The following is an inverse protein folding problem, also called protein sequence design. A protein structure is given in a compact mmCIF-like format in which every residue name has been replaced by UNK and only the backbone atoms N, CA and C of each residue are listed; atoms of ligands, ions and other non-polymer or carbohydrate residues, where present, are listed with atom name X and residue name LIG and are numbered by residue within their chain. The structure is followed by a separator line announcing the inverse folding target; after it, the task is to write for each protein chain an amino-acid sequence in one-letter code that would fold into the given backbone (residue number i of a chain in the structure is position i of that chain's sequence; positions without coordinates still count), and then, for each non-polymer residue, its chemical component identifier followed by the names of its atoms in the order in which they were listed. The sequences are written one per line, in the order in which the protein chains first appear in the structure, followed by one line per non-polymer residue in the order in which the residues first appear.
data_IF_858899176202
#
_entry.id   IF_858899176202
#
_cell.length_a   1.000
_cell.length_b   1.000
_cell.length_c   1.000
_cell.angle_alpha   90.00
_cell.angle_beta   90.00
_cell.angle_gamma   90.00
#
_symmetry.space_group_name_H-M   'P 1'
#
loop_
_entity.id
_entity.type
_entity.pdbx_description
1 polymer ?
#
# COMPACT_ATOMS: atom_id res chain seq x y z
N UNK A 1 42.27 19.85 -3.06
CA UNK A 1 41.09 19.91 -2.52
C UNK A 1 40.56 21.87 -3.07
N UNK A 2 39.17 21.70 -3.75
CA UNK A 2 38.72 22.81 -4.46
C UNK A 2 38.22 24.30 -3.27
N UNK A 3 38.80 24.85 -3.55
CA UNK A 3 38.40 26.61 -3.13
C UNK A 3 37.48 26.68 -3.10
N UNK A 4 36.57 26.90 -1.51
CA UNK A 4 35.05 26.95 -1.62
C UNK A 4 35.12 28.85 -0.65
N UNK A 5 34.02 29.29 -1.39
CA UNK A 5 34.13 30.70 -0.99
C UNK A 5 33.63 30.90 0.14
N UNK A 6 34.24 31.54 1.34
CA UNK A 6 34.05 31.55 2.45
C UNK A 6 32.54 32.68 3.09
N UNK A 7 32.34 33.61 1.96
CA UNK A 7 30.97 34.66 2.20
C UNK A 7 30.70 34.75 0.07
N UNK A 8 30.09 35.15 0.45
CA UNK A 8 28.94 36.02 -0.90
C UNK A 8 28.77 37.11 -0.98
N UNK A 9 28.93 37.73 -2.50
CA UNK A 9 28.84 39.20 -2.42
C UNK A 9 27.59 39.42 -2.31
N UNK A 10 27.06 40.32 -1.94
CA UNK A 10 25.76 41.22 -2.21
C UNK A 10 26.38 42.52 -2.50
N UNK A 11 24.79 42.52 -3.50
CA UNK A 11 24.52 43.48 -4.65
C UNK A 11 24.66 44.92 -3.32
N UNK A 12 25.21 46.25 -3.99
CA UNK A 12 24.70 47.52 -3.43
C UNK A 12 23.95 47.95 -3.54
N UNK A 13 23.50 49.18 -2.90
CA UNK A 13 22.51 50.05 -2.98
C UNK A 13 22.48 50.81 -4.50
N UNK A 14 21.60 50.69 -5.57
CA UNK A 14 21.44 51.71 -6.84
C UNK A 14 21.55 52.62 -6.31
N UNK A 15 22.79 53.55 -7.35
CA UNK A 15 23.14 55.02 -6.81
C UNK A 15 22.97 55.87 -8.05
N UNK A 16 23.33 57.16 -8.10
CA UNK A 16 23.03 57.98 -9.27
C UNK A 16 24.21 59.15 -9.01
N UNK A 17 24.82 58.96 -10.30
CA UNK A 17 25.98 60.52 -10.30
C UNK A 17 25.57 61.75 -11.09
N UNK A 18 26.36 63.05 -10.91
CA UNK A 18 26.14 63.84 -11.34
C UNK A 18 27.70 64.12 -12.36
N UNK A 19 27.65 65.12 -13.39
CA UNK A 19 28.62 65.60 -13.82
C UNK A 19 29.95 65.53 -12.89
N UNK A 20 31.32 65.76 -12.90
CA UNK A 20 32.03 65.61 -12.21
C UNK A 20 32.00 64.99 -10.71
N UNK A 21 31.07 63.69 -10.16
CA UNK A 21 31.02 63.32 -8.80
C UNK A 21 31.66 62.23 -9.04
N UNK A 22 32.31 61.87 -8.07
CA UNK A 22 33.07 60.39 -7.32
C UNK A 22 32.39 60.32 -6.24
N UNK A 23 31.99 58.83 -6.02
CA UNK A 23 31.15 58.23 -4.97
C UNK A 23 31.77 57.02 -4.61
N UNK A 24 32.58 56.35 -3.76
CA UNK A 24 33.13 55.37 -2.90
C UNK A 24 31.58 54.42 -2.65
N UNK A 25 31.85 53.15 -2.98
CA UNK A 25 30.55 52.24 -2.54
C UNK A 25 31.39 51.03 -2.35
N UNK A 26 31.11 51.02 -0.89
CA UNK A 26 31.58 49.38 -0.33
C UNK A 26 30.29 48.69 -0.91
N UNK A 27 31.05 47.27 -0.96
CA UNK A 27 30.20 46.28 -0.92
C UNK A 27 30.60 45.08 0.02
N UNK A 28 28.91 44.83 0.41
CA UNK A 28 29.06 43.76 1.58
C UNK A 28 28.81 42.48 1.20
N UNK A 29 29.63 41.55 2.49
CA UNK A 29 30.01 40.41 1.98
C UNK A 29 28.96 39.73 3.09
N UNK A 30 28.15 38.86 2.83
CA UNK A 30 27.50 38.16 3.58
C UNK A 30 28.02 36.34 3.48
N UNK A 31 28.05 35.95 4.81
CA UNK A 31 28.61 34.35 5.32
C UNK A 31 27.64 33.43 3.97
N UNK A 32 28.83 33.04 3.30
CA UNK A 32 28.36 31.33 2.33
C UNK A 32 27.35 30.75 3.43
N UNK A 33 26.28 30.47 3.05
CA UNK A 33 25.78 29.17 3.70
C UNK A 33 27.10 27.92 3.65
N UNK A 34 26.59 27.17 5.14
CA UNK A 34 27.82 26.35 5.40
C UNK A 34 27.21 25.28 4.66
N UNK A 35 27.70 24.30 3.31
CA UNK A 35 27.52 23.53 3.16
C UNK A 35 26.78 22.51 4.45
N UNK A 36 25.89 21.42 4.34
CA UNK A 36 25.38 20.26 5.19
C UNK A 36 26.40 19.46 5.83
N UNK A 37 27.08 19.01 6.55
CA UNK A 37 28.23 18.53 7.28
C UNK A 37 27.65 17.11 8.02
N UNK A 38 26.37 16.59 7.93
CA UNK A 38 25.73 15.61 8.44
C UNK A 38 25.39 14.06 7.54
N UNK A 39 25.64 13.61 8.68
CA UNK A 39 25.66 11.85 8.15
C UNK A 39 24.10 11.03 8.90
N UNK A 40 23.06 10.37 8.31
CA UNK A 40 22.38 9.94 8.61
C UNK A 40 22.67 8.40 8.66
N UNK A 41 22.63 7.24 9.32
CA UNK A 41 22.46 5.95 8.34
C UNK A 41 21.94 4.93 9.55
N UNK A 42 21.73 3.90 8.85
CA UNK A 42 21.34 2.59 9.83
C UNK A 42 20.85 1.16 9.28
N UNK A 43 19.84 0.45 9.13
CA UNK A 43 18.99 -0.53 8.57
C UNK A 43 17.74 -0.57 8.57
N UNK A 44 16.68 -0.66 7.79
CA UNK A 44 15.82 -1.28 7.33
C UNK A 44 15.58 -3.34 8.32
N UNK A 45 14.54 -3.64 9.04
CA UNK A 45 15.11 -4.96 9.14
C UNK A 45 13.63 -5.38 9.30
N UNK A 46 13.20 -6.75 9.04
CA UNK A 46 11.81 -7.32 9.28
C UNK A 46 11.78 -7.88 10.69
N UNK A 47 10.44 -7.74 11.42
CA UNK A 47 10.64 -8.44 12.77
C UNK A 47 11.20 -9.93 13.45
N UNK A 48 11.10 -10.72 12.47
CA UNK A 48 12.43 -12.16 12.22
C UNK A 48 13.39 -12.05 12.11
N UNK A 49 14.08 -10.37 11.93
CA UNK A 49 15.44 -10.40 11.83
C UNK A 49 16.05 -10.48 10.54
N UNK A 50 15.68 -10.54 9.41
CA UNK A 50 15.82 -10.50 7.66
C UNK A 50 15.97 -8.82 7.34
N UNK A 51 16.83 -8.74 7.07
CA UNK A 51 17.37 -7.50 6.69
C UNK A 51 16.01 -7.22 5.34
N UNK A 52 15.13 -5.83 4.91
CA UNK A 52 14.74 -5.39 3.76
C UNK A 52 15.57 -4.75 3.15
N UNK A 53 15.49 -5.22 1.57
CA UNK A 53 15.77 -4.04 0.71
C UNK A 53 15.00 -3.64 -0.01
N UNK A 54 15.52 -2.47 -0.85
CA UNK A 54 14.39 -1.77 -1.50
C UNK A 54 13.83 -0.77 -0.69
N UNK A 55 13.67 -0.48 1.03
CA UNK A 55 12.75 -0.53 1.85
C UNK A 55 12.86 1.18 1.43
N UNK A 56 11.60 1.85 1.55
CA UNK A 56 11.98 3.64 1.74
C UNK A 56 12.13 4.72 2.95
N UNK A 57 12.88 4.90 2.68
CA UNK A 57 13.60 5.58 3.97
C UNK A 57 13.21 7.15 3.92
N UNK A 58 12.68 7.89 4.42
CA UNK A 58 12.19 9.04 4.14
C UNK A 58 12.87 10.13 5.58
N UNK A 59 13.28 11.48 5.12
CA UNK A 59 13.17 12.03 6.26
C UNK A 59 11.89 13.15 5.50
N UNK A 60 11.72 14.07 6.65
CA UNK A 60 10.59 15.01 7.23
C UNK A 60 11.45 16.17 7.56
N UNK A 61 10.71 17.57 7.74
CA UNK A 61 11.20 18.36 8.23
C UNK A 61 10.34 18.53 9.90
N UNK A 62 10.77 19.46 10.70
CA UNK A 62 9.94 19.61 11.89
C UNK A 62 7.98 19.91 12.08
N UNK A 63 8.05 20.78 10.80
CA UNK A 63 6.58 21.16 9.94
C UNK A 63 5.97 19.70 9.16
N UNK A 64 6.78 18.55 9.37
CA UNK A 64 6.48 17.28 8.53
C UNK A 64 6.43 17.60 6.86
N UNK A 65 7.28 18.26 6.73
CA UNK A 65 7.00 18.40 4.69
C UNK A 65 8.34 17.20 4.54
N UNK A 66 8.33 16.31 3.54
CA UNK A 66 9.14 15.57 3.34
C UNK A 66 9.88 16.27 2.04
N UNK A 67 11.88 15.70 2.50
CA UNK A 67 12.65 16.33 2.19
C UNK A 67 13.74 15.58 1.05
N UNK A 68 13.82 14.38 1.94
CA UNK A 68 14.56 13.65 1.26
C UNK A 68 13.31 12.23 1.77
N UNK A 69 14.63 11.29 0.38
CA UNK A 69 14.30 10.04 0.48
C UNK A 69 15.25 8.90 -0.31
N UNK A 70 15.61 7.86 0.33
CA UNK A 70 16.94 6.67 -0.16
C UNK A 70 15.61 5.15 -0.14
N UNK A 71 16.30 4.77 -0.65
CA UNK A 71 16.17 2.91 -1.12
C UNK A 71 17.84 1.88 -0.11
N UNK A 72 17.22 1.36 0.64
CA UNK A 72 17.74 0.67 1.05
C UNK A 72 18.75 -0.75 0.44
N UNK A 73 19.83 -0.68 0.88
CA UNK A 73 20.34 -1.72 -0.23
C UNK A 73 20.29 -3.13 0.29
N UNK A 74 20.74 -4.47 -0.20
CA UNK A 74 20.66 -5.86 0.38
C UNK A 74 20.97 -6.47 1.24
N UNK A 75 21.39 -5.36 2.06
CA UNK A 75 21.33 -5.61 3.82
C UNK A 75 21.09 -4.52 4.36
N UNK A 76 19.92 -4.16 3.94
CA UNK A 76 19.03 -3.78 4.68
C UNK A 76 19.47 -2.14 5.03
N UNK A 77 21.04 -1.71 4.41
CA UNK A 77 21.21 -0.26 5.31
C UNK A 77 20.91 0.82 3.82
N UNK A 78 20.93 2.06 4.83
CA UNK A 78 20.54 3.35 4.03
C UNK A 78 21.74 4.58 4.65
N UNK A 79 21.71 5.23 3.64
CA UNK A 79 22.95 6.66 4.39
C UNK A 79 22.14 7.85 3.07
N UNK A 80 21.67 8.56 4.71
CA UNK A 80 21.92 10.30 4.24
C UNK A 80 23.11 10.93 4.52
N UNK A 81 23.87 11.28 3.42
CA UNK A 81 25.41 12.15 3.75
C UNK A 81 24.93 13.63 3.11
N UNK A 82 25.34 14.79 3.89
CA UNK A 82 25.61 15.98 3.24
C UNK A 82 24.23 16.01 2.93
N UNK A 83 23.16 16.08 3.60
CA UNK A 83 21.71 16.35 3.04
C UNK A 83 20.41 17.49 3.88
N UNK A 84 21.02 17.15 5.06
CA UNK A 84 20.39 18.60 5.59
C UNK A 84 21.25 18.85 6.60
N UNK A 85 20.79 20.44 6.89
CA UNK A 85 21.68 20.72 8.36
C UNK A 85 21.36 20.69 9.37
N UNK A 86 22.21 20.40 10.39
CA UNK A 86 21.92 20.51 11.74
C UNK A 86 20.77 20.50 12.59
N UNK A 87 19.83 19.96 13.05
CA UNK A 87 18.87 20.57 13.57
C UNK A 87 17.64 19.20 14.24
N UNK A 88 16.36 19.29 14.14
CA UNK A 88 15.38 18.67 14.54
C UNK A 88 14.43 17.92 13.06
N UNK A 89 14.80 16.46 13.16
CA UNK A 89 14.14 16.15 11.90
C UNK A 89 12.94 14.62 12.53
N UNK A 90 12.27 14.57 11.55
CA UNK A 90 11.15 12.97 11.74
C UNK A 90 11.49 12.37 10.64
N UNK A 91 11.70 10.72 10.90
CA UNK A 91 12.37 10.01 10.13
C UNK A 91 11.64 8.75 10.04
N UNK A 92 10.77 8.09 9.16
CA UNK A 92 10.17 7.08 8.96
C UNK A 92 10.89 5.98 7.61
N UNK A 93 10.15 4.49 7.41
CA UNK A 93 10.80 3.82 6.82
C UNK A 93 9.56 2.97 6.00
N UNK A 94 9.53 2.53 5.04
CA UNK A 94 7.98 2.16 4.35
C UNK A 94 8.88 1.18 3.24
N UNK A 95 7.96 0.03 2.95
CA UNK A 95 8.66 -1.22 2.38
C UNK A 95 7.16 -1.62 1.51
N UNK A 96 6.94 -2.27 0.19
CA UNK A 96 5.80 -2.80 -0.30
C UNK A 96 5.67 -4.41 0.37
N UNK A 97 4.24 -4.66 0.98
CA UNK A 97 4.00 -5.75 1.67
C UNK A 97 4.54 -5.20 3.10
N UNK A 98 4.61 -4.13 4.02
CA UNK A 98 4.96 -3.70 4.73
C UNK A 98 4.10 -3.04 5.95
N UNK A 99 3.74 -2.86 6.87
CA UNK A 99 3.21 -1.54 7.57
C UNK A 99 4.30 -0.02 7.59
N UNK A 100 4.09 0.39 7.20
CA UNK A 100 4.92 2.10 7.48
C UNK A 100 5.29 1.63 8.89
N UNK A 101 6.38 2.21 9.19
CA UNK A 101 7.31 2.48 10.46
C UNK A 101 5.89 3.75 11.11
N UNK A 102 6.00 4.34 12.51
CA UNK A 102 5.74 5.23 13.10
C UNK A 102 7.55 6.66 12.41
N UNK A 103 6.74 7.35 12.66
CA UNK A 103 8.07 8.50 12.32
C UNK A 103 9.23 8.92 13.81
N UNK A 104 10.12 8.49 13.24
CA UNK A 104 11.05 9.26 14.87
C UNK A 104 11.42 9.84 14.64
N UNK A 105 11.29 11.15 16.14
CA UNK A 105 11.87 12.44 15.91
C UNK A 105 13.53 12.08 16.35
N UNK A 106 14.51 12.17 15.30
CA UNK A 106 15.85 12.75 15.36
C UNK A 106 16.55 14.17 15.81
N UNK A 107 17.91 14.18 16.31
CA UNK A 107 18.72 15.05 16.65
C UNK A 107 19.60 15.05 15.69
N UNK A 108 19.84 16.11 14.72
CA UNK A 108 20.92 15.71 13.90
C UNK A 108 22.41 16.56 14.18
N UNK A 109 23.60 16.49 13.63
CA UNK A 109 24.50 17.55 14.45
C UNK A 109 25.33 17.36 13.39
N UNK A 110 26.33 18.65 13.61
CA UNK A 110 27.35 18.45 12.01
C UNK A 110 28.33 17.42 12.50
N UNK A 111 29.02 17.22 11.71
CA UNK A 111 30.31 15.98 11.77
C UNK A 111 30.32 14.97 12.51
N UNK A 112 28.88 15.02 12.83
CA UNK A 112 28.50 13.66 13.60
C UNK A 112 27.20 12.57 13.06
N UNK A 113 27.52 11.33 12.73
CA UNK A 113 27.08 10.12 12.61
C UNK A 113 25.70 9.85 13.20
N UNK A 114 24.44 9.89 12.94
CA UNK A 114 22.93 9.71 13.63
C UNK A 114 22.90 8.24 13.18
N UNK A 115 22.64 7.40 14.09
CA UNK A 115 22.30 5.61 14.06
C UNK A 115 20.69 5.86 14.34
N UNK A 116 20.26 5.21 13.25
CA UNK A 116 18.65 5.16 12.95
C UNK A 116 18.35 3.62 12.56
N UNK A 117 17.52 2.47 13.41
CA UNK A 117 17.08 1.44 12.72
C UNK A 117 15.59 1.88 12.87
N UNK A 118 15.03 0.88 11.65
CA UNK A 118 13.79 0.57 11.99
C UNK A 118 13.49 -0.96 11.79
N UNK A 119 11.64 -1.32 12.34
CA UNK A 119 11.97 -2.75 12.32
C UNK A 119 10.19 -2.66 11.64
N UNK A 120 9.93 -3.12 10.54
CA UNK A 120 8.81 -3.56 9.92
C UNK A 120 8.23 -4.51 10.25
N UNK A 121 6.82 -4.60 10.22
CA UNK A 121 5.51 -5.29 10.16
C UNK A 121 5.59 -5.93 9.22
N UNK A 122 4.88 -7.40 8.49
CA UNK A 122 4.10 -7.45 7.20
C UNK A 122 2.83 -7.26 7.53
N UNK A 123 2.37 -6.35 6.76
CA UNK A 123 1.04 -5.75 6.49
C UNK A 123 -0.35 -7.13 6.20
N UNK A 124 -0.35 -7.78 6.99
CA UNK A 124 -1.36 -9.05 7.21
C UNK A 124 -2.32 -8.40 6.49
N UNK A 125 -2.95 -7.23 6.27
CA UNK A 125 -4.41 -6.48 5.87
C UNK A 125 -4.23 -7.17 4.15
N UNK A 126 -3.40 -5.95 3.93
CA UNK A 126 -3.17 -5.79 2.22
C UNK A 126 -2.82 -7.13 1.49
N UNK A 127 -1.89 -8.21 2.29
CA UNK A 127 -2.10 -8.97 1.95
C UNK A 127 -3.10 -9.84 0.93
N UNK A 128 -4.61 -9.90 2.08
CA UNK A 128 -5.34 -10.52 1.62
C UNK A 128 -6.26 -9.97 0.16
N UNK A 129 -6.64 -10.44 -0.58
CA UNK A 129 -7.19 -10.45 -1.80
C UNK A 129 -8.41 -10.47 -2.03
N UNK A 130 -9.51 -9.76 -2.62
CA UNK A 130 -10.41 -9.66 -3.27
C UNK A 130 -11.42 -9.82 -4.38
N UNK A 131 -12.57 -10.57 -4.07
CA UNK A 131 -13.31 -11.51 -5.32
C UNK A 131 -14.43 -10.92 -5.35
N UNK A 132 -15.13 -10.84 -6.68
CA UNK A 132 -16.02 -9.52 -6.57
C UNK A 132 -16.35 -9.98 -7.88
N UNK A 133 -17.81 -9.56 -8.14
CA UNK A 133 -18.47 -9.80 -9.70
C UNK A 133 -20.12 -9.71 -9.48
N UNK A 134 -20.73 -10.17 -10.68
CA UNK A 134 -22.46 -10.03 -11.00
C UNK A 134 -22.89 -11.38 -11.40
N UNK A 135 -23.69 -12.12 -10.56
CA UNK A 135 -24.78 -12.92 -11.11
C UNK A 135 -25.69 -13.02 -11.66
N UNK A 136 -26.00 -13.40 -13.08
CA UNK A 136 -26.50 -13.39 -13.80
C UNK A 136 -27.76 -14.75 -14.02
N UNK A 137 -29.00 -14.55 -14.38
CA UNK A 137 -29.91 -15.51 -15.28
C UNK A 137 -29.01 -15.94 -16.81
N UNK A 138 -28.95 -17.44 -17.14
CA UNK A 138 -28.28 -17.50 -18.72
C UNK A 138 -29.71 -17.11 -19.56
N UNK A 139 -30.43 -17.04 -19.46
CA UNK A 139 -31.60 -16.96 -20.40
C UNK A 139 -32.21 -15.23 -20.64
N UNK A 140 -32.44 -15.01 -19.47
CA UNK A 140 -32.44 -13.52 -19.58
C UNK A 140 -31.78 -12.34 -19.57
N UNK A 141 -30.80 -12.65 -19.19
CA UNK A 141 -29.35 -11.74 -19.00
C UNK A 141 -29.54 -10.98 -17.85
N UNK A 142 -30.69 -10.84 -16.99
CA UNK A 142 -30.93 -10.16 -15.66
C UNK A 142 -29.97 -10.37 -15.05
N UNK A 143 -29.51 -9.32 -13.70
CA UNK A 143 -28.89 -9.29 -12.81
C UNK A 143 -29.56 -10.24 -11.49
N UNK A 144 -29.46 -11.64 -10.91
CA UNK A 144 -29.71 -12.02 -9.70
C UNK A 144 -29.46 -11.85 -8.37
N UNK A 145 -30.50 -11.09 -7.76
CA UNK A 145 -30.27 -10.94 -5.98
C UNK A 145 -30.66 -11.90 -5.75
N UNK A 146 -29.98 -11.97 -4.59
CA UNK A 146 -30.25 -13.38 -3.51
C UNK A 146 -29.46 -14.05 -3.92
N UNK A 147 -28.59 -14.36 -4.85
CA UNK A 147 -27.96 -15.57 -5.03
C UNK A 147 -26.47 -15.95 -3.88
N UNK A 148 -26.37 -17.00 -3.00
CA UNK A 148 -25.43 -17.43 -2.56
C UNK A 148 -24.37 -17.57 -3.12
N UNK A 149 -23.34 -16.99 -3.27
CA UNK A 149 -22.02 -17.01 -3.65
C UNK A 149 -20.82 -17.33 -2.21
N UNK A 150 -20.18 -18.93 -3.23
CA UNK A 150 -19.54 -19.60 -2.20
C UNK A 150 -18.07 -19.77 -2.34
N UNK A 151 -17.09 -19.72 -1.37
CA UNK A 151 -15.58 -19.89 -2.22
C UNK A 151 -15.21 -20.92 -1.19
N UNK A 152 -14.81 -22.19 -2.19
CA UNK A 152 -14.16 -23.33 -1.37
C UNK A 152 -12.87 -23.29 -1.47
N UNK A 153 -11.96 -24.03 -0.50
CA UNK A 153 -10.63 -24.39 -0.88
C UNK A 153 -10.44 -25.74 -1.85
N UNK A 154 -9.27 -25.41 -2.90
CA UNK A 154 -9.50 -26.45 -3.97
C UNK A 154 -8.90 -27.52 -3.11
N UNK A 155 -8.03 -27.89 -2.60
CA UNK A 155 -7.64 -28.65 -1.71
C UNK A 155 -8.44 -29.34 -0.87
N UNK A 156 -9.47 -29.01 -0.09
CA UNK A 156 -10.46 -29.25 0.77
C UNK A 156 -11.90 -28.88 0.35
N UNK A 157 -13.07 -29.38 -0.72
CA UNK A 157 -13.66 -29.07 -1.36
C UNK A 157 -15.11 -28.90 -0.31
N UNK A 158 -15.11 -29.59 0.37
CA UNK A 158 -15.97 -29.56 1.82
C UNK A 158 -16.02 -28.48 2.65
N UNK A 159 -15.23 -27.55 2.65
CA UNK A 159 -14.60 -26.53 3.55
C UNK A 159 -14.64 -25.39 2.55
N UNK A 160 -16.06 -24.43 3.05
CA UNK A 160 -16.05 -23.27 2.93
C UNK A 160 -15.03 -22.12 3.61
N UNK A 161 -14.60 -21.33 2.45
CA UNK A 161 -13.84 -20.69 2.86
C UNK A 161 -14.57 -18.96 3.56
N UNK A 162 -14.95 -18.76 2.23
CA UNK A 162 -16.13 -17.63 2.47
C UNK A 162 -17.51 -17.94 2.07
N UNK A 163 -18.54 -17.03 2.21
CA UNK A 163 -19.76 -17.10 1.67
C UNK A 163 -20.49 -15.37 1.66
N UNK A 164 -21.55 -14.85 0.54
CA UNK A 164 -21.47 -13.82 0.68
C UNK A 164 -23.06 -13.96 -0.48
N UNK A 165 -23.67 -13.00 0.09
CA UNK A 165 -25.33 -12.79 -1.49
C UNK A 165 -24.88 -11.84 -2.00
N UNK A 166 -25.64 -12.22 -3.42
CA UNK A 166 -25.53 -10.59 -4.16
C UNK A 166 -26.72 -9.82 -3.68
N UNK A 167 -26.19 -8.40 -4.06
CA UNK A 167 -27.70 -7.05 -3.78
C UNK A 167 -28.16 -7.36 -5.17
N UNK A 168 -29.47 -6.11 -5.16
CA UNK A 168 -30.55 -6.40 -5.69
C UNK A 168 -29.64 -6.15 -7.63
N UNK A 169 -28.72 -5.40 -7.47
CA UNK A 169 -27.78 -5.48 -8.76
C UNK A 169 -27.49 -7.07 -9.22
N UNK A 170 -27.61 -7.55 -8.24
CA UNK A 170 -26.76 -8.86 -8.61
C UNK A 170 -25.23 -8.83 -8.31
N UNK A 171 -24.67 -8.33 -7.64
CA UNK A 171 -23.34 -7.67 -7.17
C UNK A 171 -22.84 -8.19 -5.95
N UNK A 172 -21.81 -9.08 -5.99
CA UNK A 172 -20.85 -9.85 -4.56
C UNK A 172 -19.95 -9.15 -4.34
N UNK A 173 -19.55 -9.56 -3.06
CA UNK A 173 -18.33 -9.15 -2.93
C UNK A 173 -17.71 -9.83 -2.08
N UNK A 174 -16.85 -10.67 -2.23
CA UNK A 174 -15.80 -11.63 -1.19
C UNK A 174 -14.74 -10.58 -0.76
N UNK A 175 -13.99 -10.71 0.10
CA UNK A 175 -12.62 -10.02 1.28
C UNK A 175 -11.98 -10.69 1.83
N UNK A 176 -10.80 -10.27 2.45
CA UNK A 176 -10.06 -10.96 3.40
C UNK A 176 -9.71 -12.26 2.51
N UNK A 177 -9.28 -12.60 1.31
CA UNK A 177 -9.10 -13.87 0.73
C UNK A 177 -7.52 -14.27 1.02
N UNK A 178 -7.38 -15.22 1.56
CA UNK A 178 -5.59 -15.79 1.73
C UNK A 178 -5.14 -15.86 0.48
N UNK A 179 -3.55 -15.01 0.32
CA UNK A 179 -3.17 -15.06 -1.45
C UNK A 179 -2.05 -16.59 -1.36
N UNK A 180 -1.99 -16.94 -2.56
CA UNK A 180 -1.52 -18.12 -2.79
C UNK A 180 -2.05 -19.38 -2.49
N UNK A 181 -3.36 -19.03 -2.37
CA UNK A 181 -4.39 -20.59 -2.23
C UNK A 181 -5.32 -20.45 -3.68
N UNK A 182 -5.49 -21.76 -3.90
CA UNK A 182 -6.34 -21.87 -4.43
C UNK A 182 -8.13 -22.62 -4.26
N UNK A 183 -8.64 -21.73 -5.13
CA UNK A 183 -10.11 -21.84 -4.07
C UNK A 183 -11.56 -22.22 -5.71
N UNK A 184 -12.30 -23.02 -5.85
CA UNK A 184 -13.21 -22.73 -6.09
C UNK A 184 -14.45 -21.85 -6.10
N UNK A 185 -15.05 -21.42 -6.61
CA UNK A 185 -16.12 -19.83 -6.68
C UNK A 185 -17.36 -21.01 -7.56
N UNK A 186 -18.08 -20.56 -6.76
CA UNK A 186 -19.65 -21.17 -7.09
C UNK A 186 -20.77 -20.14 -6.66
N UNK A 187 -22.22 -20.08 -7.44
CA UNK A 187 -23.13 -19.69 -7.30
C UNK A 187 -24.59 -20.39 -6.95
N UNK A 188 -25.38 -20.41 -5.80
CA UNK A 188 -26.34 -20.72 -5.91
C UNK A 188 -27.55 -20.34 -5.38
N UNK A 189 -28.85 -19.98 -5.94
CA UNK A 189 -30.29 -19.66 -6.15
C UNK A 189 -31.21 -20.54 -5.76
N UNK A 190 -32.09 -20.36 -4.79
CA UNK A 190 -33.72 -21.68 -5.38
C UNK A 190 -34.09 -21.20 -6.32
N UNK A 191 -34.44 -22.44 -7.25
CA UNK A 191 -35.36 -22.70 -8.40
C UNK A 191 -34.30 -21.97 -9.46
N UNK A 192 -32.70 -22.52 -9.22
CA UNK A 192 -31.83 -22.22 -10.20
C UNK A 192 -30.86 -23.61 -10.26
N UNK A 193 -30.27 -23.69 -11.26
CA UNK A 193 -28.83 -24.95 -11.76
C UNK A 193 -27.87 -24.21 -10.74
N UNK A 194 -26.73 -24.82 -9.60
CA UNK A 194 -25.96 -24.50 -9.30
C UNK A 194 -25.39 -24.11 -10.30
N UNK A 195 -24.07 -22.62 -10.43
CA UNK A 195 -23.14 -22.49 -11.51
C UNK A 195 -22.03 -23.31 -11.24
N UNK A 196 -21.66 -23.65 -12.41
CA UNK A 196 -20.28 -24.03 -12.41
C UNK A 196 -19.30 -23.66 -11.99
N UNK A 197 -18.22 -24.68 -11.00
CA UNK A 197 -17.40 -24.03 -10.23
C UNK A 197 -16.16 -23.53 -11.26
N UNK A 198 -15.63 -22.23 -10.69
CA UNK A 198 -15.01 -21.60 -11.23
C UNK A 198 -13.60 -21.38 -10.63
N UNK A 199 -12.20 -22.25 -10.89
CA UNK A 199 -11.03 -22.07 -10.15
C UNK A 199 -10.75 -20.42 -10.30
N UNK A 200 -9.79 -20.22 -9.07
CA UNK A 200 -9.01 -19.19 -9.03
C UNK A 200 -8.29 -19.03 -7.89
N UNK A 201 -6.97 -18.74 -8.65
CA UNK A 201 -6.14 -18.01 -7.46
C UNK A 201 -5.89 -16.80 -7.01
N UNK A 202 -5.63 -16.61 -5.82
CA UNK A 202 -6.10 -14.89 -5.95
C UNK A 202 -3.84 -14.71 -5.12
N UNK A 203 -3.73 -13.29 -5.63
CA UNK A 203 -1.93 -13.21 -5.45
C UNK A 203 -2.29 -12.10 -4.60
N UNK A 204 -1.16 -11.83 -3.58
CA UNK A 204 -1.57 -10.73 -2.44
C UNK A 204 -1.77 -9.79 -3.28
N UNK A 205 -2.78 -9.14 -2.50
CA UNK A 205 -3.49 -7.61 -2.57
C UNK A 205 -4.87 -7.47 -4.19
N UNK A 206 -4.57 -9.14 -4.61
CA UNK A 206 -5.21 -8.69 -6.02
C UNK A 206 -6.75 -8.71 -6.01
N UNK A 207 -7.25 -8.14 -6.39
CA UNK A 207 -8.44 -7.73 -7.25
C UNK A 207 -9.42 -8.55 -8.31
N UNK A 208 -9.82 -9.59 -8.17
CA UNK A 208 -10.17 -11.02 -9.08
C UNK A 208 -11.77 -10.14 -9.35
N UNK A 209 -12.18 -9.78 -10.43
CA UNK A 209 -13.61 -10.17 -11.28
C UNK A 209 -13.88 -10.90 -11.99
N UNK A 210 -15.15 -11.66 -11.34
CA UNK A 210 -15.74 -12.83 -11.78
C UNK A 210 -16.89 -12.73 -11.89
N UNK A 211 -17.68 -12.97 -13.01
CA UNK A 211 -19.03 -13.23 -13.04
C UNK A 211 -19.76 -14.75 -13.35
N UNK A 212 -20.75 -14.65 -12.87
CA UNK A 212 -21.17 -16.27 -13.05
C UNK A 212 -22.50 -16.29 -13.53
N UNK A 213 -23.33 -17.08 -13.90
CA UNK A 213 -24.95 -16.93 -14.32
C UNK A 213 -25.13 -18.22 -13.81
N UNK A 214 -26.41 -18.60 -13.79
CA UNK A 214 -27.54 -19.29 -13.52
C UNK A 214 -28.36 -19.60 -14.11
N UNK A 215 -28.78 -20.92 -14.55
CA UNK A 215 -29.47 -21.50 -15.31
C UNK A 215 -31.30 -21.62 -14.49
N UNK A 216 -32.38 -21.30 -14.65
CA UNK A 216 -33.28 -21.71 -14.30
C UNK A 216 -33.61 -23.23 -14.17
N UNK A 217 -33.89 -23.65 -12.79
CA UNK A 217 -34.99 -24.76 -13.52
C UNK A 217 -35.94 -24.31 -14.04
N UNK A 218 -36.19 -25.30 -15.90
CA UNK A 218 -37.26 -25.47 -16.55
C UNK A 218 -38.60 -25.96 -15.57
N UNK A 219 -39.72 -24.64 -15.88
CA UNK A 219 -40.79 -25.27 -14.96
C UNK A 219 -41.74 -26.37 -15.63
N UNK A 220 -41.33 -26.62 -16.24
CA UNK A 220 -42.48 -27.87 -17.14
C UNK A 220 -42.29 -28.94 -16.24
N UNK A 221 -41.60 -29.73 -15.60
CA UNK A 221 -41.49 -30.92 -14.51
C UNK A 221 -41.31 -30.92 -13.35
N UNK A 222 -42.09 -29.89 -12.32
CA UNK A 222 -42.00 -30.46 -11.16
C UNK A 222 -43.17 -31.45 -10.73
N UNK A 223 -42.61 -32.92 -10.29
CA UNK A 223 -43.20 -33.91 -9.98
C UNK A 223 -43.42 -33.46 -8.34
N UNK A 224 -44.74 -33.06 -7.87
CA UNK A 224 -44.95 -33.27 -6.28
C UNK A 224 -44.60 -34.61 -5.70
N UNK A 225 -43.84 -34.38 -4.45
CA UNK A 225 -43.40 -35.19 -3.35
C UNK A 225 -44.33 -35.20 -2.41
N UNK A 226 -45.33 -35.76 -1.97
CA UNK A 226 -46.18 -34.85 -0.46
C UNK A 226 -46.10 -36.52 0.20
N UNK A 227 -45.92 -36.38 1.41
CA UNK A 227 -45.82 -37.50 2.46
C UNK A 227 -46.24 -36.81 3.90
N UNK A 228 -46.76 -37.77 4.42
CA UNK A 228 -46.91 -37.50 6.06
C UNK A 228 -45.68 -38.34 6.71
N UNK A 229 -45.16 -37.41 7.71
CA UNK A 229 -44.45 -38.06 8.75
C UNK A 229 -44.98 -38.65 9.92
N UNK A 230 -44.89 -39.89 9.99
CA UNK A 230 -45.63 -40.13 11.23
C UNK A 230 -44.93 -40.91 11.69
N UNK A 231 -44.54 -40.31 13.19
CA UNK A 231 -43.99 -41.37 14.56
C UNK A 231 -44.79 -42.29 15.34
N UNK A 232 -43.75 -43.74 14.54
CA UNK A 232 -44.14 -45.01 15.31
C UNK A 232 -44.00 -44.99 17.12
N UNK A 233 -44.34 -44.81 18.03
CA UNK A 233 -44.20 -45.23 19.09
C UNK A 233 -43.71 -46.52 19.45
#
# INVERSE_FOLDING_TARGET
MPIRDKYTLASSNPFYLHLSEEVNIDLTLNEAPQPPCTRIQGTVSHACGNYIKNALVSIYSDQHAKLFQVKTNRKGRFIFESLVQPGRYYIGASAEGYEASKLKCIAVESSFTTRVSFQLHTDHLNSFGVVYGRVFDSGTNLPLANCSVTLHMCRAPHRIYATTSTNGDGQFLLFFIKPDIVYWLSARRMGYQQSLSCKIRVKAGERILRNMRLTSFEMDHIGQVTGTIVHHR
#
